data_IF_538568386166
#
_entry.id   IF_538568386166
#
_cell.length_a   1.000
_cell.length_b   1.000
_cell.length_c   1.000
_cell.angle_alpha   90.00
_cell.angle_beta   90.00
_cell.angle_gamma   90.00
#
_symmetry.space_group_name_H-M   'P 1'
#
loop_
_entity.id
_entity.type
_entity.pdbx_description
1 polymer ?
#
# COMPACT_ATOMS: atom_id res chain seq x y z
N UNK A 1 23.71 7.20 -18.70
CA UNK A 1 21.93 7.38 -18.28
C UNK A 1 22.13 8.52 -17.60
N UNK A 2 21.15 9.48 -17.73
CA UNK A 2 20.52 10.57 -17.20
C UNK A 2 19.67 10.52 -16.00
N UNK A 3 20.29 10.36 -14.90
CA UNK A 3 19.47 9.95 -13.63
C UNK A 3 18.66 11.62 -13.76
N UNK A 4 17.20 10.88 -13.19
CA UNK A 4 15.96 11.81 -12.81
C UNK A 4 16.37 12.83 -11.45
N UNK A 5 15.91 13.51 -11.39
CA UNK A 5 16.88 14.44 -9.78
C UNK A 5 14.83 13.98 -8.83
N UNK A 6 15.72 13.91 -7.43
CA UNK A 6 14.38 13.44 -6.58
C UNK A 6 13.32 14.26 -6.85
N UNK A 7 13.30 15.51 -6.88
CA UNK A 7 12.43 16.44 -6.81
C UNK A 7 11.43 15.94 -8.24
N UNK A 8 11.40 15.44 -8.86
CA UNK A 8 11.33 15.20 -10.65
C UNK A 8 10.48 14.09 -9.86
N UNK A 9 10.92 12.91 -9.69
CA UNK A 9 10.55 11.34 -8.87
C UNK A 9 9.16 12.02 -8.09
N UNK A 10 9.68 13.34 -7.12
CA UNK A 10 8.45 13.40 -5.64
C UNK A 10 7.20 14.06 -6.52
N UNK A 11 7.49 14.96 -7.36
CA UNK A 11 6.21 15.52 -7.95
C UNK A 11 5.46 14.59 -9.22
N UNK A 12 6.42 13.43 -10.12
CA UNK A 12 5.44 13.07 -10.37
C UNK A 12 4.87 11.86 -9.87
N UNK A 13 5.23 11.37 -8.32
CA UNK A 13 4.61 10.69 -7.45
C UNK A 13 3.18 11.14 -7.21
N UNK A 14 3.27 12.62 -6.73
CA UNK A 14 2.55 13.68 -6.77
C UNK A 14 1.26 13.79 -7.15
N UNK A 15 1.34 13.66 -8.88
CA UNK A 15 0.59 13.04 -10.45
C UNK A 15 -0.34 11.70 -10.21
N UNK A 16 0.96 10.59 -10.57
CA UNK A 16 0.81 9.26 -10.86
C UNK A 16 1.07 8.35 -9.44
N UNK A 17 1.35 8.50 -8.24
CA UNK A 17 1.79 7.88 -7.35
C UNK A 17 0.48 7.32 -6.53
N UNK A 18 0.47 6.21 -5.79
CA UNK A 18 -0.24 5.51 -4.83
C UNK A 18 -0.29 5.31 -3.50
N UNK A 19 0.08 5.62 -2.78
CA UNK A 19 -0.21 4.55 -1.29
C UNK A 19 -1.43 4.34 -0.92
N UNK A 20 -1.08 2.64 -1.01
CA UNK A 20 -2.59 2.14 -0.54
C UNK A 20 -2.25 1.12 0.45
N UNK A 21 -3.84 0.94 0.80
CA UNK A 21 -3.94 0.28 2.14
C UNK A 21 -5.17 -0.24 1.64
N UNK A 22 -5.29 -1.94 1.82
CA UNK A 22 -6.51 -2.17 2.00
C UNK A 22 -6.37 -3.97 2.90
N UNK A 23 -7.80 -4.40 3.49
CA UNK A 23 -8.12 -5.11 3.73
C UNK A 23 -8.82 -6.11 2.34
N UNK A 24 -8.16 -7.36 2.66
CA UNK A 24 -8.78 -8.78 1.31
C UNK A 24 -8.97 -9.52 2.18
N UNK A 25 -9.74 -10.83 1.05
CA UNK A 25 -10.03 -12.29 1.74
C UNK A 25 -8.91 -12.68 1.48
N UNK A 26 -8.36 -13.96 2.50
CA UNK A 26 -7.25 -14.37 2.10
C UNK A 26 -7.26 -15.64 3.30
N UNK A 27 -7.33 -17.04 2.52
CA UNK A 27 -7.07 -18.30 2.91
C UNK A 27 -6.40 -18.44 3.62
N UNK A 28 -5.05 -17.93 3.64
CA UNK A 28 -3.40 -18.10 4.43
C UNK A 28 -3.40 -17.85 6.09
N UNK A 29 -4.87 -16.65 5.74
CA UNK A 29 -4.96 -16.17 7.81
C UNK A 29 -5.97 -16.83 8.16
N UNK A 30 -5.92 -17.18 9.36
CA UNK A 30 -6.91 -17.64 10.90
C UNK A 30 -8.01 -17.18 10.66
N UNK A 31 -7.87 -15.10 10.33
CA UNK A 31 -8.81 -14.25 10.58
C UNK A 31 -9.72 -14.57 9.06
N UNK A 32 -9.33 -14.95 8.32
CA UNK A 32 -9.63 -14.95 6.51
C UNK A 32 -9.49 -13.56 5.56
N UNK A 33 -8.99 -12.92 6.76
CA UNK A 33 -8.43 -11.01 6.23
C UNK A 33 -7.06 -11.18 6.23
N UNK A 34 -6.30 -10.86 5.18
CA UNK A 34 -4.81 -10.09 4.86
C UNK A 34 -5.24 -8.49 4.64
N UNK A 35 -4.14 -8.03 5.41
CA UNK A 35 -3.71 -6.64 5.39
C UNK A 35 -2.50 -6.59 4.29
N UNK A 36 -3.00 -5.50 3.10
CA UNK A 36 -2.16 -5.39 2.00
C UNK A 36 -1.73 -3.81 1.81
N UNK A 37 -0.57 -3.54 1.61
CA UNK A 37 -0.11 -2.32 1.73
C UNK A 37 0.96 -1.98 -0.02
N UNK A 38 0.81 -1.23 -0.41
CA UNK A 38 2.06 -0.96 -1.45
C UNK A 38 2.58 0.72 -1.65
N UNK A 39 3.17 0.93 -2.06
CA UNK A 39 3.83 2.19 -3.61
C UNK A 39 3.11 1.77 -4.49
N UNK A 40 2.65 2.17 -5.47
CA UNK A 40 2.75 2.61 -7.11
C UNK A 40 2.96 3.36 -7.60
N UNK A 41 3.72 3.62 -8.55
CA UNK A 41 3.45 4.27 -9.80
C UNK A 41 2.87 4.05 -11.25
N UNK A 42 1.97 4.46 -12.30
CA UNK A 42 1.53 3.97 -12.93
C UNK A 42 1.60 5.11 -14.16
N UNK A 43 2.48 4.61 -15.39
CA UNK A 43 2.23 5.37 -16.84
C UNK A 43 1.98 4.82 -18.14
N UNK A 44 1.58 5.42 -19.19
CA UNK A 44 1.93 4.37 -20.45
C UNK A 44 3.27 3.81 -20.60
N UNK A 45 3.02 3.00 -21.32
CA UNK A 45 4.33 2.83 -22.19
C UNK A 45 5.34 3.18 -22.88
N UNK A 46 4.98 4.43 -23.40
CA UNK A 46 6.15 5.05 -24.01
C UNK A 46 6.96 6.18 -22.92
N UNK A 47 5.93 6.12 -21.60
CA UNK A 47 7.05 6.59 -20.69
C UNK A 47 7.47 5.30 -19.48
N UNK A 48 7.83 4.66 -19.88
CA UNK A 48 8.45 3.63 -18.83
C UNK A 48 9.35 3.90 -18.87
N UNK A 49 10.16 4.61 -19.37
CA UNK A 49 11.90 5.25 -18.30
C UNK A 49 12.07 6.18 -17.60
N UNK A 50 10.32 6.78 -16.93
CA UNK A 50 10.30 7.03 -15.73
C UNK A 50 9.77 5.88 -14.32
N UNK A 51 9.37 4.71 -15.05
CA UNK A 51 8.78 4.04 -13.85
C UNK A 51 10.55 3.33 -14.10
N UNK A 52 11.59 2.94 -14.73
CA UNK A 52 12.75 2.56 -14.51
C UNK A 52 13.31 3.16 -13.56
N UNK A 53 13.60 4.88 -14.05
CA UNK A 53 14.06 5.40 -13.09
C UNK A 53 13.71 5.59 -11.50
N UNK A 54 12.64 5.17 -11.25
CA UNK A 54 11.79 4.78 -10.18
C UNK A 54 12.58 3.27 -9.07
N UNK A 55 12.53 2.60 -10.15
CA UNK A 55 13.07 1.07 -10.11
C UNK A 55 14.52 1.17 -9.58
N UNK A 56 15.11 2.00 -10.73
CA UNK A 56 17.02 2.70 -10.07
C UNK A 56 17.12 3.35 -9.16
N UNK A 57 16.60 4.31 -8.70
CA UNK A 57 16.50 5.40 -7.73
C UNK A 57 16.50 4.70 -6.05
N UNK A 58 15.20 3.65 -6.23
CA UNK A 58 14.88 2.97 -5.02
C UNK A 58 15.78 2.18 -5.08
N UNK A 59 16.29 1.38 -5.86
CA UNK A 59 16.78 -0.08 -5.74
C UNK A 59 15.91 -0.59 -5.35
N UNK A 60 14.74 -1.33 -5.66
CA UNK A 60 13.61 -2.13 -4.76
C UNK A 60 12.33 -2.28 -5.88
N UNK A 61 11.76 -3.03 -5.55
CA UNK A 61 10.14 -2.99 -6.80
C UNK A 61 10.47 -3.57 -8.04
N UNK A 62 9.34 -3.43 -8.58
CA UNK A 62 8.94 -4.52 -9.97
C UNK A 62 8.09 -3.80 -10.95
N UNK A 63 8.11 -3.44 -12.33
CA UNK A 63 7.19 -3.30 -13.18
C UNK A 63 6.52 -4.22 -13.66
N UNK A 64 5.42 -4.04 -13.97
CA UNK A 64 4.32 -5.22 -14.15
C UNK A 64 2.91 -4.36 -14.92
N UNK A 65 2.41 -4.66 -15.72
CA UNK A 65 0.85 -4.31 -16.60
C UNK A 65 0.17 -3.81 -15.18
N UNK A 66 -0.66 -2.49 -15.12
CA UNK A 66 -1.48 -2.06 -14.54
C UNK A 66 -2.60 -2.60 -14.15
N UNK A 67 -3.31 -2.87 -15.11
CA UNK A 67 -4.49 -3.43 -14.95
C UNK A 67 -4.33 -5.23 -15.68
N UNK A 68 -4.65 -6.12 -14.39
CA UNK A 68 -4.82 -8.03 -14.69
C UNK A 68 -5.68 -8.25 -15.20
N UNK A 69 -6.73 -7.42 -15.16
CA UNK A 69 -8.68 -7.65 -15.82
C UNK A 69 -8.72 -6.98 -17.06
N UNK A 70 -8.62 -5.84 -17.05
CA UNK A 70 -8.60 -4.83 -18.51
C UNK A 70 -7.77 -4.97 -19.31
N UNK A 71 -7.90 -5.69 -20.49
CA UNK A 71 -6.78 -6.23 -21.52
C UNK A 71 -6.72 -4.78 -22.32
N UNK A 72 -7.58 -4.04 -22.53
CA UNK A 72 -7.40 -2.45 -23.11
C UNK A 72 -6.60 -1.61 -22.66
N UNK A 73 -6.11 -1.76 -20.96
CA UNK A 73 -5.57 -1.07 -20.48
C UNK A 73 -4.32 -1.37 -20.83
N UNK A 74 -3.09 -0.28 -21.62
CA UNK A 74 -1.79 -1.12 -21.58
C UNK A 74 -0.77 -0.76 -20.59
N UNK A 75 -1.21 0.66 -19.72
CA UNK A 75 -0.47 1.61 -18.97
C UNK A 75 0.25 -0.30 -18.16
N UNK A 76 1.44 0.64 -17.64
CA UNK A 76 2.75 -0.26 -16.73
C UNK A 76 2.37 0.33 -15.51
N UNK A 77 2.98 -0.50 -14.32
CA UNK A 77 3.07 0.06 -13.13
C UNK A 77 4.43 -0.48 -12.60
N UNK A 78 5.38 0.43 -11.97
CA UNK A 78 5.80 0.51 -10.82
C UNK A 78 5.58 0.06 -8.96
N UNK A 79 5.72 -1.35 -8.50
CA UNK A 79 5.15 -1.65 -7.43
C UNK A 79 6.20 -2.24 -6.35
N UNK A 80 6.08 -1.48 -5.25
CA UNK A 80 7.09 -1.62 -4.29
C UNK A 80 5.72 -2.51 -2.67
N UNK A 81 5.93 -3.67 -2.60
CA UNK A 81 5.14 -4.66 -1.91
C UNK A 81 5.64 -4.82 -0.58
N UNK A 82 7.15 -5.51 -0.59
CA UNK A 82 7.67 -5.89 0.37
C UNK A 82 7.67 -5.01 1.74
N UNK A 83 7.59 -5.16 3.06
CA UNK A 83 7.88 -4.78 3.77
C UNK A 83 8.95 -3.63 4.31
N UNK A 84 10.65 -4.90 4.30
CA UNK A 84 11.76 -4.54 3.66
C UNK A 84 11.86 -2.95 3.34
N UNK A 85 11.58 -3.19 2.01
CA UNK A 85 11.44 -2.01 0.97
C UNK A 85 10.58 -0.71 1.40
N UNK A 86 9.66 -0.94 1.60
CA UNK A 86 8.33 0.11 1.88
C UNK A 86 9.04 1.01 2.80
N UNK A 87 10.01 -0.20 4.30
CA UNK A 87 10.17 0.84 5.40
C UNK A 87 11.61 1.39 5.08
N UNK A 88 12.88 1.01 4.38
CA UNK A 88 13.89 1.07 4.67
C UNK A 88 14.37 2.44 3.31
N UNK A 89 13.34 1.81 2.40
CA UNK A 89 14.00 2.64 0.98
C UNK A 89 12.44 3.59 0.60
N UNK A 90 11.41 2.83 0.67
CA UNK A 90 10.26 4.29 0.11
C UNK A 90 10.00 5.44 1.45
N UNK A 91 9.70 4.61 2.49
CA UNK A 91 9.44 6.03 3.62
C UNK A 91 10.87 6.81 3.73
N UNK A 92 11.81 7.04 3.53
CA UNK A 92 12.77 7.72 3.75
C UNK A 92 13.04 8.28 2.56
N UNK A 93 12.99 8.07 1.64
CA UNK A 93 12.95 9.00 -0.04
C UNK A 93 11.67 9.76 0.23
N UNK A 94 10.22 9.64 0.38
CA UNK A 94 9.40 10.86 0.42
C UNK A 94 8.87 11.49 1.83
N UNK A 95 10.10 11.55 2.43
CA UNK A 95 10.22 11.78 4.07
C UNK A 95 9.96 13.34 4.01
N UNK A 96 8.79 13.78 4.33
CA UNK A 96 9.08 15.65 4.20
C UNK A 96 8.67 16.23 2.72
N UNK A 97 9.02 15.56 1.59
CA UNK A 97 8.86 15.79 0.68
C UNK A 97 7.48 15.86 0.27
N UNK A 98 6.13 15.51 0.05
CA UNK A 98 5.55 15.54 -0.42
C UNK A 98 4.25 16.64 0.09
N UNK A 99 3.55 16.90 -0.95
CA UNK A 99 2.67 18.05 -0.68
C UNK A 99 0.90 17.89 -0.90
N UNK A 100 0.87 17.19 -1.98
CA UNK A 100 -0.60 16.83 -2.21
C UNK A 100 -1.02 15.53 -1.71
N UNK A 101 -0.23 14.61 -1.71
CA UNK A 101 0.13 13.23 -1.29
C UNK A 101 0.35 13.35 -0.08
N UNK A 102 0.88 14.41 0.56
CA UNK A 102 1.06 13.80 2.49
C UNK A 102 0.32 13.01 3.21
N UNK A 103 -0.99 13.48 3.33
CA UNK A 103 -2.07 12.32 4.00
C UNK A 103 -2.08 11.35 3.77
N UNK A 104 -2.26 10.84 2.58
CA UNK A 104 -2.29 9.57 2.19
C UNK A 104 -0.91 9.12 2.41
N UNK A 105 0.31 9.55 2.53
CA UNK A 105 1.65 8.98 3.15
C UNK A 105 1.86 8.77 4.19
N UNK A 106 1.41 9.54 5.34
CA UNK A 106 1.35 9.46 6.37
C UNK A 106 0.89 8.32 7.32
N UNK A 107 -1.11 8.11 6.57
CA UNK A 107 -1.66 7.22 6.94
C UNK A 107 -0.89 6.15 6.46
N UNK A 108 -0.39 5.82 4.92
CA UNK A 108 0.44 5.01 5.10
C UNK A 108 1.79 4.30 6.03
N UNK A 109 2.38 5.31 6.21
CA UNK A 109 3.50 5.19 7.09
C UNK A 109 2.60 4.57 8.34
N UNK A 110 1.49 4.93 8.97
CA UNK A 110 1.26 4.49 10.56
C UNK A 110 0.74 3.09 10.00
N UNK A 111 0.09 3.01 9.26
CA UNK A 111 -0.31 1.38 9.22
C UNK A 111 1.13 0.24 9.04
N UNK A 112 2.09 1.14 8.10
CA UNK A 112 3.36 0.21 8.27
C UNK A 112 3.45 0.10 9.41
N UNK A 113 3.93 0.86 10.31
CA UNK A 113 4.43 0.90 11.81
C UNK A 113 3.49 -0.13 12.68
N UNK A 114 2.13 -0.09 12.45
CA UNK A 114 1.08 -1.02 12.94
C UNK A 114 1.45 -2.26 12.96
N UNK A 115 2.12 -2.67 11.81
CA UNK A 115 2.43 -3.56 10.61
C UNK A 115 3.75 -4.80 11.36
N UNK A 116 4.55 -3.52 11.73
CA UNK A 116 6.03 -3.58 12.45
C UNK A 116 5.57 -4.13 13.76
N UNK A 117 4.59 -3.56 14.21
CA UNK A 117 4.77 -3.86 15.50
C UNK A 117 3.66 -5.14 15.95
N UNK A 118 3.47 -6.02 14.27
CA UNK A 118 2.51 -6.86 14.39
C UNK A 118 1.05 -6.84 15.03
N UNK A 119 0.71 -5.57 15.38
CA UNK A 119 -0.36 -5.35 15.96
C UNK A 119 -2.08 -5.58 14.65
N UNK A 120 -1.74 -6.16 13.60
CA UNK A 120 -2.41 -5.97 12.78
C UNK A 120 -3.31 -7.72 13.08
N UNK A 121 -2.56 -8.41 14.13
CA UNK A 121 -2.87 -9.51 14.71
C UNK A 121 -4.13 -9.67 15.74
N UNK A 122 -4.37 -8.66 16.45
CA UNK A 122 -5.07 -8.04 17.73
C UNK A 122 -6.16 -7.68 17.07
N UNK A 123 -7.38 -7.74 17.74
CA UNK A 123 -8.59 -6.67 17.99
C UNK A 123 -8.40 -4.96 17.82
N UNK A 124 -7.86 -4.75 18.38
CA UNK A 124 -7.56 -3.10 18.86
C UNK A 124 -6.48 -2.34 17.87
N UNK A 125 -5.71 -3.25 17.34
CA UNK A 125 -4.49 -3.18 16.26
C UNK A 125 -5.51 -3.60 14.77
N UNK A 126 -6.28 -4.28 14.50
CA UNK A 126 -7.16 -4.12 13.07
C UNK A 126 -7.95 -3.14 12.90
N UNK A 127 -8.52 -2.63 14.01
CA UNK A 127 -9.47 -1.63 14.64
C UNK A 127 -9.22 -0.51 13.99
N UNK A 128 -7.89 -0.19 14.49
CA UNK A 128 -7.08 1.22 14.08
C UNK A 128 -6.83 1.08 12.48
N UNK A 129 -6.13 -0.19 11.88
CA UNK A 129 -5.85 -0.45 10.61
C UNK A 129 -7.48 -0.01 9.77
N UNK A 130 -8.42 -0.54 10.25
CA UNK A 130 -9.53 -0.37 8.98
C UNK A 130 -10.26 1.08 9.34
N UNK A 131 -9.65 1.73 10.32
CA UNK A 131 -10.18 2.95 9.83
C UNK A 131 -9.71 4.00 9.38
N UNK A 132 -8.14 3.27 9.68
CA UNK A 132 -7.30 4.58 8.30
C UNK A 132 -7.53 4.18 6.87
N UNK A 133 -7.27 2.20 6.52
CA UNK A 133 -7.77 2.42 5.41
C UNK A 133 -9.15 2.84 4.47
N UNK A 134 -9.69 2.89 5.55
CA UNK A 134 -11.33 3.30 5.12
C UNK A 134 -11.61 4.62 4.96
N UNK A 135 -10.53 5.20 5.89
CA UNK A 135 -10.82 7.25 5.80
C UNK A 135 -9.41 7.63 4.13
N UNK A 136 -9.45 6.07 3.87
CA UNK A 136 -8.12 6.43 2.64
C UNK A 136 -9.41 6.04 1.02
N UNK A 137 -9.20 7.00 0.11
CA UNK A 137 -10.06 7.37 -0.83
C UNK A 137 -11.14 6.80 -1.22
N UNK A 138 -12.53 7.32 -1.69
CA UNK A 138 -13.98 7.48 -1.44
C UNK A 138 -14.55 6.17 -2.06
N UNK A 139 -14.11 5.16 -3.11
CA UNK A 139 -14.53 4.71 -3.71
C UNK A 139 -15.36 3.44 -2.83
N UNK A 140 -16.61 2.86 -3.35
CA UNK A 140 -17.64 2.52 -2.20
C UNK A 140 -16.52 0.98 -2.27
N UNK A 141 -16.77 0.78 -0.58
CA UNK A 141 -16.11 -0.34 -0.11
C UNK A 141 -16.94 -1.94 -0.44
N UNK A 142 -16.80 -2.93 -1.11
CA UNK A 142 -17.54 -4.02 -1.14
C UNK A 142 -17.69 -4.56 0.30
N UNK A 143 -16.75 -4.86 1.50
CA UNK A 143 -17.00 -4.89 2.81
C UNK A 143 -16.88 -4.14 3.86
N UNK A 144 -18.39 -3.82 4.35
CA UNK A 144 -17.90 -3.31 5.88
C UNK A 144 -16.90 -3.46 6.71
N UNK A 145 -16.31 -2.42 7.45
CA UNK A 145 -15.90 -3.16 8.35
C UNK A 145 -15.95 -3.82 9.53
N UNK A 146 -17.10 -3.87 10.58
CA UNK A 146 -17.78 -4.79 10.90
C UNK A 146 -17.66 -6.44 10.65
N UNK A 147 -18.38 -6.32 9.33
CA UNK A 147 -17.89 -8.07 8.53
C UNK A 147 -16.33 -8.57 9.31
N UNK A 148 -15.44 -7.75 8.66
CA UNK A 148 -13.88 -8.14 9.23
C UNK A 148 -13.13 -7.79 10.43
N UNK A 149 -14.05 -7.00 11.23
CA UNK A 149 -13.75 -7.01 12.81
C UNK A 149 -14.50 -8.45 13.23
N UNK A 150 -15.50 -8.84 13.44
CA UNK A 150 -16.37 -9.85 13.51
C UNK A 150 -15.34 -10.96 13.17
N UNK A 151 -14.47 -11.64 12.16
CA UNK A 151 -14.06 -12.57 12.38
C UNK A 151 -12.36 -12.62 12.89
N UNK A 152 -12.00 -11.13 13.39
CA UNK A 152 -10.89 -11.05 14.88
C UNK A 152 -11.77 -11.51 16.15
N UNK A 153 -12.72 -10.85 16.23
CA UNK A 153 -13.60 -11.14 17.31
C UNK A 153 -13.66 -12.88 17.76
N UNK A 154 -14.16 -13.65 17.33
CA UNK A 154 -14.51 -15.05 16.76
C UNK A 154 -12.93 -15.04 17.54
N UNK A 155 -12.13 -15.14 16.25
CA UNK A 155 -10.87 -16.07 17.04
C UNK A 155 -10.14 -15.86 18.16
N UNK A 156 -10.58 -14.48 18.93
CA UNK A 156 -10.03 -14.12 20.07
C UNK A 156 -10.74 -15.10 21.14
N UNK A 157 -12.16 -15.25 20.80
CA UNK A 157 -12.97 -15.87 22.00
C UNK A 157 -12.36 -16.74 21.62
N UNK A 158 -12.18 -17.59 20.22
CA UNK A 158 -12.16 -19.29 20.39
C UNK A 158 -10.36 -19.64 21.04
N UNK A 159 -9.44 -18.70 21.18
CA UNK A 159 -8.38 -19.28 21.85
C UNK A 159 -8.13 -18.80 23.38
N UNK A 160 -9.17 -17.60 23.75
CA UNK A 160 -9.37 -17.69 25.16
C UNK A 160 -10.19 -18.78 25.82
N UNK A 161 -10.78 -19.74 25.05
CA UNK A 161 -11.63 -20.83 25.71
C UNK A 161 -10.68 -22.30 26.20
N UNK A 162 -9.35 -22.31 25.24
CA UNK A 162 -8.70 -23.08 25.23
C UNK A 162 -7.15 -22.69 26.50
#
# INVERSE_FOLDING_TARGET
MNLLSDDYLVGFTEGEGMFYIGIVPSKETKTHWQVIYFFKVSQNPIGIEVLNQFKDRLGCGYIKQNSQTDKTDKSLAYVVRDFPSLRDKVIPFFEGKLLIKKDAFRKFKQVLKLVEEKQQFSVPGITKILEIAYSMNTQKRKVEKQVILESYMKLESSQAIR
#
